data_IF_441241909908
#
_entry.id   IF_441241909908
#
_cell.length_a   1.000
_cell.length_b   1.000
_cell.length_c   1.000
_cell.angle_alpha   90.00
_cell.angle_beta   90.00
_cell.angle_gamma   90.00
#
_symmetry.space_group_name_H-M   'P 1'
#
loop_
_entity.id
_entity.type
_entity.pdbx_description
1 polymer ?
#
# COMPACT_ATOMS: atom_id res chain seq x y z
N UNK A 1 -7.30 0.51 12.45
CA UNK A 1 -6.92 -0.66 11.99
C UNK A 1 -8.13 -1.84 12.02
N UNK A 2 -9.09 -1.46 11.10
CA UNK A 2 -10.43 -2.16 10.93
C UNK A 2 -10.45 -2.36 9.59
N UNK A 3 -10.21 -1.40 8.83
CA UNK A 3 -10.72 -2.18 7.11
C UNK A 3 -9.12 -1.19 6.62
N UNK A 4 -8.29 -1.76 5.91
CA UNK A 4 -7.38 -0.58 4.79
C UNK A 4 -7.34 -0.87 3.30
N UNK A 5 -7.75 0.51 2.86
CA UNK A 5 -7.75 0.58 1.38
C UNK A 5 -6.57 0.63 0.21
N UNK A 6 -6.15 0.01 -0.03
CA UNK A 6 -4.67 -0.04 -0.87
C UNK A 6 -5.28 0.17 -2.54
N UNK A 7 -4.62 0.89 -2.81
CA UNK A 7 -4.29 0.98 -4.44
C UNK A 7 -3.35 1.22 -4.78
N UNK A 8 -2.66 1.07 -5.96
CA UNK A 8 -1.51 1.39 -7.23
C UNK A 8 -1.83 2.32 -7.83
N UNK A 9 -1.00 3.49 -8.21
CA UNK A 9 -1.04 4.27 -8.91
C UNK A 9 0.03 4.48 -10.16
N UNK A 10 -0.26 4.94 -11.39
CA UNK A 10 0.65 5.01 -12.17
C UNK A 10 0.41 4.18 -13.78
N UNK A 11 1.52 4.50 -14.24
CA UNK A 11 2.99 5.31 -14.41
C UNK A 11 2.32 6.87 -14.10
N UNK A 12 3.41 7.48 -13.46
CA UNK A 12 3.16 8.87 -13.41
C UNK A 12 3.91 9.85 -14.51
N UNK A 13 3.90 10.64 -15.02
CA UNK A 13 4.50 11.61 -16.34
C UNK A 13 5.77 11.87 -15.79
N UNK A 14 5.91 11.98 -14.44
CA UNK A 14 7.51 12.19 -13.65
C UNK A 14 7.75 11.34 -13.19
N UNK A 15 9.07 11.01 -13.14
CA UNK A 15 10.02 9.91 -12.41
C UNK A 15 10.35 10.86 -11.05
N UNK A 16 10.54 10.19 -9.86
CA UNK A 16 10.97 10.30 -8.93
C UNK A 16 12.62 10.44 -9.21
N UNK A 17 13.18 10.89 -8.36
CA UNK A 17 15.20 10.90 -8.11
C UNK A 17 15.83 9.24 -8.36
N UNK A 18 14.88 9.06 -7.71
CA UNK A 18 15.01 7.16 -7.74
C UNK A 18 14.30 6.49 -8.68
N UNK A 19 14.11 7.29 -9.89
CA UNK A 19 13.49 6.47 -11.31
C UNK A 19 11.94 5.81 -10.88
N UNK A 20 11.18 6.23 -9.40
CA UNK A 20 9.95 5.35 -9.15
C UNK A 20 8.92 6.07 -10.16
N UNK A 21 8.08 5.46 -10.59
CA UNK A 21 6.83 5.93 -11.42
C UNK A 21 5.48 5.48 -10.86
N UNK A 22 5.80 4.64 -9.99
CA UNK A 22 3.87 4.36 -9.11
C UNK A 22 4.47 4.99 -8.13
N UNK A 23 2.99 4.48 -7.10
CA UNK A 23 2.80 5.10 -5.69
C UNK A 23 2.04 3.76 -5.41
N UNK A 24 2.16 3.02 -3.99
CA UNK A 24 1.30 2.38 -3.52
C UNK A 24 1.17 3.27 -2.22
N UNK A 25 -0.46 3.37 -2.29
CA UNK A 25 -1.36 4.15 -0.86
C UNK A 25 -2.41 3.22 0.32
N UNK A 26 -1.96 3.02 1.26
CA UNK A 26 -2.75 2.12 1.89
C UNK A 26 -3.34 4.03 2.77
N UNK A 27 -4.53 3.25 3.56
CA UNK A 27 -5.31 4.31 3.94
C UNK A 27 -6.09 3.26 4.94
N UNK A 28 -6.07 3.64 6.46
CA UNK A 28 -7.50 3.26 7.38
C UNK A 28 -8.07 4.02 6.73
N UNK A 29 -9.21 2.83 7.03
CA UNK A 29 -10.89 3.77 6.88
C UNK A 29 -11.21 4.47 8.08
N UNK A 30 -10.95 3.92 9.59
CA UNK A 30 -11.19 4.48 10.39
C UNK A 30 -10.35 5.30 11.92
N UNK A 31 -8.75 5.45 11.01
CA UNK A 31 -8.02 6.47 11.99
C UNK A 31 -7.61 7.19 10.52
N UNK A 32 -6.89 7.82 10.48
CA UNK A 32 -6.03 9.13 10.01
C UNK A 32 -5.00 8.81 9.88
N UNK A 33 -4.39 7.13 10.12
CA UNK A 33 -3.31 6.95 9.47
C UNK A 33 -3.29 6.37 7.56
N UNK A 34 -2.18 7.05 7.47
CA UNK A 34 -2.11 6.97 5.86
C UNK A 34 -0.52 6.40 5.34
N UNK A 35 -0.54 6.20 4.02
CA UNK A 35 0.98 6.07 3.88
C UNK A 35 0.75 5.88 2.13
N UNK A 36 1.51 7.04 1.36
CA UNK A 36 1.92 7.11 0.09
C UNK A 36 3.70 6.61 -0.09
N UNK A 37 3.91 4.97 -0.54
CA UNK A 37 5.37 5.01 -1.16
C UNK A 37 5.34 4.84 -2.68
N UNK A 38 6.46 5.60 -3.26
CA UNK A 38 6.61 5.91 -4.18
C UNK A 38 7.60 3.95 -4.67
N UNK A 39 6.92 3.50 -5.90
CA UNK A 39 8.00 2.38 -6.13
C UNK A 39 8.15 2.18 -7.21
N UNK A 40 9.06 1.63 -7.67
CA UNK A 40 9.48 1.56 -9.01
C UNK A 40 8.63 0.32 -9.71
N UNK A 41 8.47 -0.82 -9.38
CA UNK A 41 7.55 -2.13 -9.99
C UNK A 41 5.95 -1.99 -9.11
N UNK A 42 4.97 -2.54 -10.14
CA UNK A 42 3.95 -2.47 -9.43
C UNK A 42 3.91 -3.89 -8.18
N UNK A 43 4.73 -4.62 -8.22
CA UNK A 43 4.49 -6.15 -7.30
C UNK A 43 5.09 -5.80 -6.46
N UNK A 44 6.31 -4.24 -5.89
CA UNK A 44 6.92 -3.83 -4.91
C UNK A 44 5.62 -3.28 -3.40
N UNK A 45 4.78 -3.82 -4.30
CA UNK A 45 3.34 -3.27 -3.20
C UNK A 45 3.16 -4.19 -2.01
N UNK A 46 3.55 -5.03 -2.28
CA UNK A 46 3.11 -6.42 -1.02
C UNK A 46 4.44 -6.45 0.05
N UNK A 47 5.54 -5.88 -0.37
CA UNK A 47 6.41 -5.58 0.63
C UNK A 47 6.36 -4.36 1.24
N UNK A 48 6.06 -3.49 1.14
CA UNK A 48 5.38 -2.02 1.18
C UNK A 48 4.10 -2.07 2.34
N UNK A 49 3.19 -3.08 2.22
CA UNK A 49 1.87 -3.30 2.42
C UNK A 49 2.42 -4.30 3.66
N UNK A 50 3.23 -5.04 3.52
CA UNK A 50 3.76 -5.83 5.16
C UNK A 50 4.47 -4.91 6.07
N UNK A 51 5.51 -4.31 5.30
CA UNK A 51 6.07 -3.94 6.31
C UNK A 51 5.13 -2.35 6.91
N UNK A 52 4.27 -1.73 6.85
CA UNK A 52 3.44 -0.45 6.91
C UNK A 52 2.30 -1.69 8.02
N UNK A 53 1.83 -2.47 7.67
CA UNK A 53 0.55 -3.44 8.25
C UNK A 53 1.61 -3.49 9.53
N UNK A 54 2.61 -4.01 9.26
CA UNK A 54 3.40 -4.54 10.94
C UNK A 54 3.86 -3.14 11.76
N UNK A 55 4.35 -1.94 11.21
CA UNK A 55 4.42 -0.81 12.21
C UNK A 55 3.26 -0.58 12.39
N UNK A 56 2.25 -0.31 11.93
CA UNK A 56 0.77 0.48 12.39
C UNK A 56 0.42 -0.91 13.25
N UNK A 57 0.12 -2.45 13.37
CA UNK A 57 -0.27 -2.89 14.07
C UNK A 57 0.62 -3.15 15.50
N UNK A 58 1.83 -2.68 15.38
CA UNK A 58 2.90 -2.27 16.47
C UNK A 58 2.52 -1.27 17.69
N UNK A 59 2.74 0.07 16.41
CA UNK A 59 2.38 1.16 16.77
C UNK A 59 0.99 1.33 17.57
N UNK A 60 0.54 0.93 17.45
CA UNK A 60 -1.37 1.06 17.53
C UNK A 60 -2.01 -0.05 18.70
N UNK A 61 -1.55 -1.63 18.45
CA UNK A 61 -1.87 -2.23 19.25
C UNK A 61 -3.05 -3.45 18.80
N UNK A 62 -3.36 -3.00 17.76
CA UNK A 62 -4.57 -3.51 17.17
C UNK A 62 -3.99 -4.41 15.97
N UNK A 63 -5.09 -4.92 15.32
CA UNK A 63 -4.73 -6.15 14.11
C UNK A 63 -5.76 -5.41 12.96
N UNK A 64 -4.87 -5.67 12.00
CA UNK A 64 -5.55 -5.52 10.76
C UNK A 64 -6.62 -6.27 10.39
N UNK A 65 -8.10 -5.74 9.92
CA UNK A 65 -8.83 -6.82 9.94
C UNK A 65 -9.33 -7.18 8.12
N UNK A 66 -9.07 -6.15 7.73
CA UNK A 66 -9.77 -6.69 6.66
C UNK A 66 -8.86 -5.76 5.56
N UNK A 67 -8.93 -5.98 4.32
CA UNK A 67 -8.03 -5.51 3.30
C UNK A 67 -8.80 -4.75 2.12
N UNK A 68 -9.47 -3.66 1.67
CA UNK A 68 -9.76 -3.95 0.24
C UNK A 68 -9.03 -3.18 -0.92
N UNK A 69 -8.58 -3.81 -1.68
CA UNK A 69 -8.09 -3.55 -2.74
C UNK A 69 -9.04 -3.07 -3.73
N UNK A 70 -8.36 -1.78 -4.78
CA UNK A 70 -9.39 -1.10 -5.59
C UNK A 70 -8.11 -0.71 -6.55
N UNK A 71 -8.04 -1.03 -7.94
CA UNK A 71 -6.85 -0.90 -8.75
C UNK A 71 -5.53 -1.56 -8.36
N UNK A 72 -5.55 -2.42 -7.29
CA UNK A 72 -3.84 -3.40 -6.90
C UNK A 72 -4.30 -4.93 -7.11
N UNK A 73 -4.09 -4.70 -8.45
CA UNK A 73 -4.76 -6.23 -9.22
C UNK A 73 -3.38 -7.46 -9.19
N UNK A 74 -2.21 -7.14 -8.64
CA UNK A 74 -1.28 -7.47 -8.23
C UNK A 74 -1.63 -8.63 -6.97
N UNK A 75 -2.02 -8.11 -6.07
CA UNK A 75 -2.75 -8.83 -4.93
C UNK A 75 -3.86 -10.15 -5.38
N UNK A 76 -4.45 -9.47 -6.06
CA UNK A 76 -5.67 -10.80 -6.73
C UNK A 76 -5.07 -11.84 -8.03
N UNK A 77 -4.26 -11.60 -8.84
CA UNK A 77 -3.61 -12.22 -9.57
C UNK A 77 -2.74 -13.69 -9.31
N UNK A 78 -2.06 -13.17 -7.57
CA UNK A 78 -0.87 -14.07 -7.27
C UNK A 78 0.37 -14.19 -8.14
N UNK A 79 0.88 -12.73 -8.43
CA UNK A 79 1.73 -12.51 -9.16
C UNK A 79 3.11 -11.53 -8.18
N UNK A 80 2.33 -11.64 -6.85
CA UNK A 80 3.25 -11.23 -5.76
C UNK A 80 4.47 -12.20 -4.52
#
# INVERSE_FOLDING_TARGET
>A
LKLLNINTCGPMPTKTPHKQEHFFAILDDCMTYNKAEPIVKKNNCAKVFKETQALWENQTGLKVKKVRCDGALEFGKGDL
#
